data_IF_229051646843
#
_entry.id   IF_229051646843
#
_cell.length_a   1.000
_cell.length_b   1.000
_cell.length_c   1.000
_cell.angle_alpha   90.00
_cell.angle_beta   90.00
_cell.angle_gamma   90.00
#
_symmetry.space_group_name_H-M   'P 1'
#
loop_
_entity.id
_entity.type
_entity.pdbx_description
1 polymer ?
#
# COMPACT_ATOMS: atom_id res chain seq x y z
N UNK A 1 -24.19 55.40 -10.20
CA UNK A 1 -22.59 56.22 -9.58
C UNK A 1 -21.61 55.15 -9.32
N UNK A 2 -20.97 55.69 -10.82
CA UNK A 2 -19.71 56.17 -11.36
C UNK A 2 -18.86 55.82 -10.48
N UNK A 3 -17.08 55.16 -11.09
CA UNK A 3 -16.10 55.65 -10.57
C UNK A 3 -15.22 55.08 -9.73
N UNK A 4 -13.79 54.52 -9.97
CA UNK A 4 -13.14 54.79 -11.08
C UNK A 4 -12.17 53.60 -11.02
N UNK A 5 -11.58 53.02 -12.57
CA UNK A 5 -10.19 51.97 -12.29
C UNK A 5 -9.11 53.24 -12.14
N UNK A 6 -7.87 52.78 -11.96
CA UNK A 6 -6.40 52.91 -11.81
C UNK A 6 -5.40 52.13 -12.12
N UNK A 7 -5.40 51.68 -13.84
CA UNK A 7 -4.51 51.10 -14.33
C UNK A 7 -2.92 51.76 -13.79
N UNK A 8 -1.79 50.77 -13.36
CA UNK A 8 -0.52 51.81 -13.78
C UNK A 8 0.28 50.71 -14.29
N UNK A 9 0.67 50.71 -15.32
CA UNK A 9 1.69 50.65 -15.89
C UNK A 9 3.16 50.49 -15.24
N UNK A 10 3.93 49.08 -16.24
CA UNK A 10 5.25 48.97 -15.89
C UNK A 10 6.25 50.24 -16.49
N UNK A 11 7.76 50.15 -16.22
CA UNK A 11 8.69 49.63 -17.14
C UNK A 11 9.61 48.56 -17.11
N UNK A 12 10.06 47.96 -18.11
CA UNK A 12 11.10 47.35 -18.82
C UNK A 12 12.40 47.66 -18.74
N UNK A 13 13.44 47.37 -18.01
CA UNK A 13 15.02 47.50 -18.25
C UNK A 13 15.73 46.10 -18.25
N UNK A 14 16.07 46.16 -19.58
CA UNK A 14 16.79 44.97 -19.98
C UNK A 14 18.69 45.75 -20.56
N UNK A 15 19.49 45.35 -19.83
CA UNK A 15 20.68 45.65 -19.44
C UNK A 15 21.34 43.73 -19.89
N UNK A 16 22.10 44.09 -21.15
CA UNK A 16 22.78 42.93 -22.05
C UNK A 16 24.30 42.96 -21.67
N UNK A 17 25.20 42.86 -20.95
CA UNK A 17 26.52 42.78 -21.29
C UNK A 17 27.13 40.87 -21.46
N UNK A 18 28.16 40.76 -22.67
CA UNK A 18 28.86 39.95 -22.83
C UNK A 18 30.31 39.53 -21.93
N UNK A 19 30.69 38.49 -22.23
CA UNK A 19 31.75 38.90 -21.67
C UNK A 19 32.72 36.99 -21.96
N UNK A 20 32.73 36.98 -23.34
CA UNK A 20 33.67 35.30 -23.42
C UNK A 20 35.09 35.32 -23.06
N UNK A 21 35.78 34.41 -22.55
CA UNK A 21 37.11 34.47 -22.37
C UNK A 21 37.42 32.83 -22.55
N UNK A 22 38.23 32.26 -23.23
CA UNK A 22 38.61 30.85 -23.52
C UNK A 22 40.23 31.07 -23.31
N UNK A 23 40.56 30.26 -22.65
CA UNK A 23 41.86 29.68 -22.51
C UNK A 23 42.59 28.62 -22.45
N UNK A 24 43.09 27.96 -23.46
CA UNK A 24 43.26 26.72 -24.29
C UNK A 24 44.26 26.10 -23.08
N UNK A 25 44.79 24.40 -23.90
CA UNK A 25 45.59 23.39 -23.17
C UNK A 25 46.73 23.77 -22.93
N UNK A 26 47.48 23.08 -22.17
CA UNK A 26 48.57 22.27 -21.92
C UNK A 26 48.58 20.68 -21.14
N UNK A 27 49.19 20.52 -21.91
CA UNK A 27 49.36 19.03 -21.76
C UNK A 27 50.95 18.84 -21.23
N UNK A 28 51.03 18.25 -19.88
CA UNK A 28 52.61 17.94 -19.78
C UNK A 28 52.81 16.29 -19.35
N UNK A 29 53.41 15.54 -20.06
CA UNK A 29 53.86 14.65 -19.66
C UNK A 29 54.98 14.49 -18.93
N UNK A 30 55.10 13.59 -17.16
CA UNK A 30 56.54 13.41 -16.86
C UNK A 30 56.20 11.81 -16.56
N UNK A 31 56.87 11.11 -17.37
CA UNK A 31 57.01 9.77 -16.80
C UNK A 31 58.10 9.80 -15.35
N UNK A 32 57.62 8.95 -14.57
CA UNK A 32 58.52 7.99 -13.73
C UNK A 32 58.36 6.86 -12.83
N UNK A 33 59.23 6.38 -13.01
CA UNK A 33 58.88 4.75 -13.48
C UNK A 33 59.23 4.32 -11.35
N UNK A 34 58.10 2.92 -11.53
CA UNK A 34 58.25 1.98 -10.52
C UNK A 34 59.07 1.89 -9.02
N UNK A 35 58.83 1.19 -8.16
CA UNK A 35 58.59 0.38 -7.56
C UNK A 35 57.73 -1.07 -7.55
N UNK A 36 57.41 -2.38 -7.39
CA UNK A 36 56.35 -3.12 -7.63
C UNK A 36 56.82 -3.48 -5.90
N UNK A 37 55.31 -3.24 -5.55
CA UNK A 37 54.98 -4.42 -4.51
C UNK A 37 53.45 -4.88 -4.44
N UNK A 38 53.45 -6.12 -4.62
CA UNK A 38 52.69 -6.94 -4.76
C UNK A 38 51.53 -7.13 -3.58
N UNK A 39 50.54 -6.00 -3.12
CA UNK A 39 49.30 -6.29 -2.82
C UNK A 39 48.45 -7.14 -3.18
N UNK A 40 47.85 -8.26 -3.11
CA UNK A 40 46.70 -9.13 -3.34
C UNK A 40 45.77 -8.33 -3.11
N UNK A 41 44.98 -8.02 -4.09
CA UNK A 41 43.65 -7.27 -4.06
C UNK A 41 42.70 -8.23 -4.54
N UNK A 42 41.89 -9.05 -3.50
CA UNK A 42 40.64 -9.59 -3.62
C UNK A 42 39.82 -8.79 -4.24
N UNK A 43 39.77 -8.90 -5.75
CA UNK A 43 38.31 -8.86 -6.30
C UNK A 43 37.57 -9.67 -5.77
N UNK A 44 36.43 -9.16 -4.56
CA UNK A 44 35.40 -9.86 -4.25
C UNK A 44 34.57 -9.34 -6.08
N UNK A 45 34.62 -10.78 -6.76
CA UNK A 45 33.32 -10.49 -7.74
C UNK A 45 32.72 -10.66 -7.63
N UNK A 46 31.59 -9.73 -7.39
CA UNK A 46 29.88 -9.55 -7.12
C UNK A 46 29.69 -10.60 -8.69
N UNK A 47 29.69 -11.35 -8.23
CA UNK A 47 29.04 -12.61 -9.52
C UNK A 47 27.70 -12.09 -9.31
N UNK A 48 27.22 -11.40 -9.86
CA UNK A 48 25.16 -10.76 -10.26
C UNK A 48 24.97 -12.74 -10.68
N UNK A 49 24.20 -12.99 -9.55
CA UNK A 49 23.24 -14.26 -9.92
C UNK A 49 22.87 -14.41 -11.32
N UNK A 50 23.45 -15.08 -12.52
CA UNK A 50 22.98 -16.19 -13.62
C UNK A 50 22.13 -16.74 -12.84
N UNK A 51 20.65 -16.53 -12.92
CA UNK A 51 19.49 -16.99 -13.07
C UNK A 51 19.48 -17.13 -14.08
N UNK A 52 19.62 -18.99 -14.28
CA UNK A 52 19.64 -20.08 -15.07
C UNK A 52 18.70 -20.23 -14.61
N UNK A 53 16.80 -19.65 -14.63
CA UNK A 53 15.70 -20.41 -14.61
C UNK A 53 15.56 -21.65 -15.13
N UNK A 54 15.32 -22.66 -14.45
CA UNK A 54 15.16 -24.28 -15.10
C UNK A 54 13.30 -24.13 -15.92
N UNK A 55 12.55 -22.91 -15.45
CA UNK A 55 11.33 -23.42 -16.22
C UNK A 55 11.11 -22.58 -17.65
N UNK A 56 10.53 -22.88 -18.35
CA UNK A 56 10.50 -22.64 -19.78
C UNK A 56 10.01 -21.05 -19.70
N UNK A 57 10.11 -19.97 -20.58
CA UNK A 57 9.18 -18.98 -20.46
C UNK A 57 7.76 -19.86 -21.26
N UNK A 58 6.82 -19.02 -20.54
CA UNK A 58 5.58 -19.24 -20.83
C UNK A 58 5.26 -19.13 -22.28
N UNK A 59 4.46 -19.91 -22.79
CA UNK A 59 4.09 -20.19 -24.47
C UNK A 59 2.59 -20.56 -24.53
N UNK A 60 1.97 -19.30 -25.64
CA UNK A 60 0.68 -20.25 -25.75
C UNK A 60 -0.33 -18.52 -26.02
N UNK A 61 -1.52 -18.63 -25.76
CA UNK A 61 -2.39 -17.62 -25.84
C UNK A 61 -2.13 -17.05 -24.61
N UNK A 62 -2.43 -15.80 -24.30
CA UNK A 62 -1.80 -15.03 -22.88
C UNK A 62 -3.30 -15.23 -22.40
N UNK A 63 -3.05 -15.36 -20.94
CA UNK A 63 -4.15 -15.15 -19.82
C UNK A 63 -4.34 -13.27 -19.83
N UNK A 64 -5.17 -12.59 -19.68
CA UNK A 64 -5.46 -11.57 -19.63
C UNK A 64 -6.35 -11.44 -18.51
N UNK A 65 -5.07 -9.89 -17.81
CA UNK A 65 -5.84 -9.38 -16.54
C UNK A 65 -6.23 -7.79 -16.80
N UNK A 66 -7.62 -7.55 -16.63
CA UNK A 66 -7.78 -6.35 -16.78
C UNK A 66 -8.01 -5.95 -14.86
N UNK A 67 -6.94 -4.36 -15.53
CA UNK A 67 -6.93 -3.92 -14.02
C UNK A 67 -7.58 -2.49 -13.82
N UNK A 68 -7.80 -2.01 -12.80
CA UNK A 68 -8.56 -1.04 -13.11
C UNK A 68 -7.90 -0.55 -11.51
N UNK A 69 -7.44 0.77 -11.15
CA UNK A 69 -6.42 1.16 -10.41
C UNK A 69 -6.84 2.91 -10.37
N UNK A 70 -6.93 3.67 -8.94
CA UNK A 70 -7.10 5.23 -9.13
C UNK A 70 -5.88 5.62 -9.18
N UNK A 71 -5.63 6.86 -10.47
CA UNK A 71 -4.33 7.35 -10.56
C UNK A 71 -4.86 8.86 -10.90
N UNK A 72 -3.86 9.55 -10.81
CA UNK A 72 -4.05 11.16 -11.17
C UNK A 72 -4.59 11.78 -10.83
N UNK A 73 -5.81 11.93 -9.56
CA UNK A 73 -6.72 12.32 -8.97
C UNK A 73 -5.93 13.10 -7.70
N UNK A 74 -6.48 14.76 -7.42
CA UNK A 74 -5.99 15.29 -6.51
C UNK A 74 -6.08 14.63 -5.41
N UNK A 75 -7.75 14.11 -4.99
CA UNK A 75 -7.86 12.95 -4.10
C UNK A 75 -7.84 11.91 -3.68
N UNK A 76 -7.05 10.85 -5.06
CA UNK A 76 -6.30 9.47 -4.84
C UNK A 76 -5.35 9.09 -6.05
N UNK A 77 -4.37 8.93 -6.04
CA UNK A 77 -3.25 8.67 -6.80
C UNK A 77 -2.44 7.69 -6.36
N UNK A 78 -2.97 6.88 -6.94
CA UNK A 78 -2.31 5.10 -6.11
C UNK A 78 -1.57 4.49 -7.34
N UNK A 79 -0.26 4.97 -8.13
CA UNK A 79 0.41 4.80 -9.24
C UNK A 79 1.07 3.36 -8.61
N UNK A 80 1.84 2.87 -7.56
CA UNK A 80 2.11 2.19 -6.52
C UNK A 80 1.39 1.07 -6.56
N UNK A 81 0.25 0.60 -6.98
CA UNK A 81 -0.10 -0.47 -7.42
C UNK A 81 0.03 -0.95 -8.76
N UNK A 82 -0.47 -0.21 -9.66
CA UNK A 82 -0.27 -0.82 -11.00
C UNK A 82 1.66 -1.07 -11.05
N UNK A 83 2.09 -0.15 -10.79
CA UNK A 83 3.48 -0.27 -10.45
C UNK A 83 4.16 -1.66 -9.97
N UNK A 84 3.13 -2.27 -8.88
CA UNK A 84 3.10 -3.38 -8.36
C UNK A 84 2.69 -4.72 -9.18
N UNK A 85 1.60 -4.25 -10.14
CA UNK A 85 0.86 -5.21 -10.57
C UNK A 85 2.30 -6.22 -11.93
N UNK A 86 2.68 -4.56 -12.96
CA UNK A 86 3.34 -5.06 -13.57
C UNK A 86 4.50 -5.72 -13.27
N UNK A 87 5.51 -5.23 -12.24
CA UNK A 87 6.53 -6.10 -11.87
C UNK A 87 6.40 -7.14 -11.04
N UNK A 88 4.91 -7.78 -10.83
CA UNK A 88 4.31 -9.18 -10.19
C UNK A 88 4.89 -9.99 -11.70
N UNK A 89 3.89 -9.65 -12.77
CA UNK A 89 3.46 -9.71 -14.04
C UNK A 89 4.68 -10.08 -14.92
N UNK A 90 5.84 -9.49 -14.45
CA UNK A 90 7.02 -9.30 -15.11
C UNK A 90 7.84 -10.57 -14.49
N UNK A 91 7.74 -10.37 -13.23
CA UNK A 91 8.25 -11.47 -12.46
C UNK A 91 7.85 -13.45 -12.88
N UNK A 92 6.35 -13.44 -12.97
CA UNK A 92 5.41 -13.95 -13.08
C UNK A 92 5.96 -15.32 -14.66
N UNK A 93 6.19 -14.19 -14.91
CA UNK A 93 6.67 -14.80 -17.03
C UNK A 93 7.89 -14.85 -16.98
N UNK A 94 8.62 -13.48 -16.16
CA UNK A 94 10.30 -14.75 -16.60
C UNK A 94 10.46 -15.69 -15.96
N UNK A 95 10.24 -15.44 -14.26
CA UNK A 95 10.95 -16.38 -13.92
C UNK A 95 9.82 -17.84 -12.92
N UNK A 96 8.35 -17.62 -13.01
CA UNK A 96 7.54 -18.52 -12.69
C UNK A 96 7.06 -19.28 -13.25
N UNK A 97 6.81 -19.14 -14.96
CA UNK A 97 6.38 -20.02 -16.24
C UNK A 97 4.81 -19.26 -16.35
N UNK A 98 4.56 -18.07 -16.51
CA UNK A 98 3.53 -17.71 -16.49
C UNK A 98 1.76 -18.14 -15.73
N UNK A 99 0.84 -18.11 -15.99
CA UNK A 99 -0.24 -18.96 -15.28
C UNK A 99 -0.07 -20.38 -16.12
N UNK A 100 0.29 -21.10 -15.55
CA UNK A 100 0.42 -22.92 -16.09
C UNK A 100 1.09 -22.69 -17.30
N UNK A 101 1.64 -22.09 -17.68
CA UNK A 101 2.35 -22.02 -19.07
C UNK A 101 1.93 -20.78 -20.18
N UNK A 102 0.65 -20.08 -19.52
CA UNK A 102 0.37 -18.97 -20.46
C UNK A 102 1.06 -17.91 -20.09
N UNK A 103 1.60 -17.36 -21.17
CA UNK A 103 1.98 -15.52 -20.51
C UNK A 103 0.66 -14.80 -19.84
N UNK A 104 0.97 -13.86 -18.79
CA UNK A 104 -0.19 -13.24 -17.97
C UNK A 104 0.18 -11.50 -18.99
N UNK A 105 -0.75 -10.83 -19.35
CA UNK A 105 -0.77 -9.51 -20.06
C UNK A 105 -1.63 -8.51 -18.93
N UNK A 106 -1.30 -7.63 -18.84
CA UNK A 106 -2.26 -6.35 -18.06
C UNK A 106 -2.79 -5.76 -18.95
N UNK A 107 -4.04 -5.39 -19.07
CA UNK A 107 -5.10 -4.42 -19.79
C UNK A 107 -5.13 -3.41 -18.64
N UNK A 108 -4.49 -2.40 -18.75
CA UNK A 108 -4.86 -1.76 -17.58
C UNK A 108 -5.74 -0.55 -17.94
N UNK A 109 -6.91 -0.51 -16.85
CA UNK A 109 -7.45 0.99 -16.86
C UNK A 109 -7.54 2.00 -15.86
N UNK A 110 -7.02 3.00 -16.00
CA UNK A 110 -7.07 4.32 -14.85
C UNK A 110 -7.95 4.18 -14.57
N UNK A 111 -8.68 4.73 -12.99
CA UNK A 111 -9.84 5.57 -13.05
C UNK A 111 -9.22 6.72 -12.29
N UNK A 112 -10.18 8.07 -12.35
CA UNK A 112 -10.22 8.95 -11.93
C UNK A 112 -10.78 9.25 -10.45
N UNK A 113 -11.07 8.10 -9.71
CA UNK A 113 -11.93 7.64 -8.75
C UNK A 113 -13.26 8.21 -8.38
N UNK A 114 -14.09 8.39 -9.55
CA UNK A 114 -15.35 8.39 -9.57
C UNK A 114 -16.47 7.64 -10.04
N UNK A 115 -17.36 7.25 -9.81
CA UNK A 115 -18.42 6.05 -10.14
C UNK A 115 -18.29 6.07 -11.68
N UNK A 116 -18.20 7.33 -12.58
CA UNK A 116 -18.36 7.47 -14.36
C UNK A 116 -17.13 6.31 -14.62
N UNK A 117 -15.85 7.21 -13.92
CA UNK A 117 -14.87 6.90 -14.63
C UNK A 117 -14.44 5.16 -14.59
N UNK A 118 -15.15 4.63 -12.74
CA UNK A 118 -14.97 2.91 -12.68
C UNK A 118 -15.71 2.50 -13.55
N UNK A 119 -17.06 2.74 -13.79
CA UNK A 119 -17.84 2.19 -15.05
C UNK A 119 -17.39 2.19 -16.54
N UNK A 120 -16.67 3.91 -16.84
CA UNK A 120 -15.65 3.21 -18.34
C UNK A 120 -14.99 2.24 -18.13
N UNK A 121 -13.92 2.01 -17.30
CA UNK A 121 -12.96 0.94 -17.07
C UNK A 121 -13.72 -0.18 -17.11
N UNK A 122 -14.49 -0.55 -16.13
CA UNK A 122 -15.26 -2.01 -16.36
C UNK A 122 -15.80 -2.02 -17.54
N UNK A 123 -16.85 -1.15 -18.68
CA UNK A 123 -16.78 -1.49 -19.64
C UNK A 123 -15.58 -1.36 -20.60
N UNK A 124 -14.66 -1.02 -21.02
CA UNK A 124 -13.76 -1.29 -21.42
C UNK A 124 -13.12 -3.06 -21.76
N UNK A 125 -12.52 -2.88 -20.54
CA UNK A 125 -12.49 -4.27 -20.09
C UNK A 125 -13.19 -5.30 -20.47
N UNK A 126 -14.32 -5.08 -20.18
CA UNK A 126 -15.09 -6.55 -20.29
C UNK A 126 -15.35 -6.06 -22.00
N UNK A 127 -15.31 -5.22 -23.00
CA UNK A 127 -15.24 -5.13 -24.31
C UNK A 127 -14.00 -5.74 -24.72
N UNK A 128 -12.67 -5.76 -24.18
CA UNK A 128 -11.64 -6.24 -24.09
C UNK A 128 -11.88 -7.99 -23.49
N UNK A 129 -12.94 -8.36 -23.65
CA UNK A 129 -12.87 -9.37 -22.86
C UNK A 129 -12.01 -10.43 -22.14
N UNK A 130 -11.33 -9.44 -21.24
CA UNK A 130 -10.21 -10.12 -20.26
C UNK A 130 -10.46 -11.50 -19.48
N UNK A 131 -9.48 -12.28 -19.36
CA UNK A 131 -10.11 -13.69 -18.27
C UNK A 131 -10.31 -13.07 -16.86
N UNK A 132 -9.95 -12.10 -16.36
CA UNK A 132 -9.90 -11.79 -14.72
C UNK A 132 -10.14 -10.66 -14.80
N UNK A 133 -10.88 -9.51 -13.80
CA UNK A 133 -10.52 -7.98 -12.93
C UNK A 133 -10.16 -8.42 -12.18
N UNK A 134 -8.69 -7.31 -11.87
CA UNK A 134 -7.74 -7.35 -10.63
C UNK A 134 -7.85 -5.99 -10.28
N UNK A 135 -8.42 -5.93 -9.13
CA UNK A 135 -9.00 -4.14 -8.36
C UNK A 135 -7.97 -3.97 -7.93
N UNK A 136 -6.91 -2.70 -7.82
CA UNK A 136 -6.11 -2.35 -7.11
C UNK A 136 -6.57 -1.74 -5.97
N UNK A 137 -6.91 0.09 -5.87
CA UNK A 137 -7.44 0.74 -5.25
C UNK A 137 -8.53 1.52 -6.09
N UNK A 138 -9.67 1.07 -6.08
CA UNK A 138 -10.81 1.76 -6.76
C UNK A 138 -12.19 1.80 -5.75
N UNK A 139 -12.41 3.23 -5.19
CA UNK A 139 -13.33 3.25 -4.43
C UNK A 139 -14.90 2.73 -5.20
N UNK A 140 -15.12 2.74 -6.51
CA UNK A 140 -15.76 2.66 -7.13
C UNK A 140 -16.74 1.98 -8.02
N UNK A 141 -15.96 0.31 -8.06
CA UNK A 141 -16.00 -0.47 -8.84
C UNK A 141 -17.50 -0.61 -8.88
N UNK A 142 -17.07 -1.16 -10.03
CA UNK A 142 -18.43 -1.26 -11.28
C UNK A 142 -18.90 -2.90 -11.34
N UNK A 143 -19.20 -3.72 -10.30
CA UNK A 143 -18.62 -5.38 -10.54
C UNK A 143 -20.47 -6.17 -11.18
N UNK A 144 -21.24 -4.66 -11.41
CA UNK A 144 -22.24 -5.12 -12.43
C UNK A 144 -22.20 -5.01 -13.98
N UNK A 145 -21.00 -4.71 -14.24
CA UNK A 145 -20.73 -4.94 -15.67
C UNK A 145 -19.91 -5.71 -15.96
N UNK A 146 -18.78 -6.33 -15.02
CA UNK A 146 -17.75 -7.45 -14.97
C UNK A 146 -18.68 -8.66 -14.67
N UNK A 147 -19.66 -8.94 -14.12
CA UNK A 147 -20.71 -9.65 -13.82
C UNK A 147 -21.62 -10.22 -14.89
N UNK A 148 -22.11 -9.14 -15.63
CA UNK A 148 -23.13 -9.01 -16.80
C UNK A 148 -21.79 -9.38 -17.93
N UNK A 149 -20.74 -9.66 -17.86
CA UNK A 149 -19.79 -9.91 -18.59
C UNK A 149 -19.11 -11.08 -18.33
N UNK A 150 -19.18 -11.68 -17.08
CA UNK A 150 -19.02 -13.00 -16.56
C UNK A 150 -17.47 -12.67 -16.16
N UNK A 151 -17.19 -11.67 -15.69
CA UNK A 151 -15.57 -11.54 -15.64
C UNK A 151 -15.24 -11.71 -14.12
N UNK A 152 -14.81 -12.15 -13.08
CA UNK A 152 -14.74 -12.45 -12.03
C UNK A 152 -13.65 -11.30 -11.45
N UNK A 153 -14.29 -10.93 -10.61
CA UNK A 153 -13.33 -9.27 -9.94
C UNK A 153 -12.46 -10.76 -8.50
N UNK A 154 -11.12 -10.17 -8.53
CA UNK A 154 -10.47 -10.38 -7.36
C UNK A 154 -9.49 -9.07 -7.29
N UNK A 155 -10.13 -8.26 -5.93
CA UNK A 155 -9.72 -7.16 -5.16
C UNK A 155 -8.77 -7.25 -4.22
N UNK A 156 -7.82 -6.24 -4.03
CA UNK A 156 -6.73 -6.09 -2.67
C UNK A 156 -7.71 -5.95 -1.64
N UNK A 157 -8.09 -4.61 -1.84
CA UNK A 157 -9.03 -4.00 -0.25
C UNK A 157 -10.27 -3.36 -0.78
N UNK A 158 -10.91 -4.38 -0.19
CA UNK A 158 -12.43 -3.99 0.42
C UNK A 158 -12.84 -2.28 0.90
N UNK A 159 -13.18 -1.21 0.55
CA UNK A 159 -13.31 0.13 0.65
C UNK A 159 -14.95 0.63 0.83
N UNK A 160 -15.64 0.26 0.51
CA UNK A 160 -17.01 0.33 0.70
C UNK A 160 -18.14 -0.58 1.36
N UNK A 161 -18.94 -0.36 2.18
CA UNK A 161 -19.96 -1.21 2.66
C UNK A 161 -20.25 -2.45 1.96
N UNK A 162 -20.48 -1.72 0.55
CA UNK A 162 -20.78 -2.71 -0.90
C UNK A 162 -20.17 -3.34 -1.14
N UNK A 163 -18.65 -3.38 -1.23
CA UNK A 163 -17.88 -4.40 -1.48
C UNK A 163 -18.16 -5.66 0.01
N UNK A 164 -17.91 -5.59 0.53
CA UNK A 164 -18.03 -6.51 1.57
C UNK A 164 -19.06 -7.75 1.14
N UNK A 165 -20.05 -7.38 0.60
CA UNK A 165 -21.28 -8.58 0.12
C UNK A 165 -20.76 -8.67 -1.75
N UNK A 166 -20.41 -7.88 -2.59
CA UNK A 166 -20.16 -7.86 -3.72
C UNK A 166 -19.71 -9.36 -4.64
N UNK A 167 -20.69 -9.62 -5.53
CA UNK A 167 -20.29 -11.02 -6.01
C UNK A 167 -18.29 -10.87 -6.59
N UNK A 168 -17.60 -10.61 -5.82
CA UNK A 168 -16.60 -10.23 -5.47
C UNK A 168 -15.26 -11.54 -4.75
N UNK A 169 -14.03 -10.96 -4.60
CA UNK A 169 -13.10 -11.97 -4.09
C UNK A 169 -11.77 -10.89 -3.75
N UNK A 170 -11.91 -10.21 -2.31
CA UNK A 170 -11.15 -9.49 -1.65
C UNK A 170 -10.41 -10.34 -0.54
N UNK A 171 -9.13 -10.52 -1.27
CA UNK A 171 -7.73 -11.34 -0.56
C UNK A 171 -7.20 -10.94 0.43
N UNK A 172 -7.33 -9.45 0.72
CA UNK A 172 -6.55 -8.89 1.95
C UNK A 172 -7.76 -7.95 2.67
N UNK A 173 -6.98 -7.69 3.74
CA UNK A 173 -8.31 -6.84 5.06
C UNK A 173 -8.78 -5.31 4.13
N UNK A 174 -9.59 -5.91 3.98
CA UNK A 174 -10.34 -4.04 3.66
C UNK A 174 -10.53 -3.07 5.24
N UNK A 175 -10.73 -1.64 5.47
CA UNK A 175 -11.06 -0.99 6.15
C UNK A 175 -12.10 -1.50 7.56
N UNK A 176 -13.05 -2.29 7.37
CA UNK A 176 -13.45 -2.92 8.36
C UNK A 176 -12.89 -4.03 9.05
N UNK A 177 -11.38 -4.60 8.41
CA UNK A 177 -11.02 -5.65 9.56
C UNK A 177 -10.14 -5.13 9.77
N UNK A 178 -9.13 -3.89 9.43
CA UNK A 178 -8.05 -3.42 9.81
C UNK A 178 -8.79 -2.31 11.19
N UNK A 179 -9.69 -2.03 11.23
CA UNK A 179 -10.30 -1.43 12.50
C UNK A 179 -10.67 -1.97 13.54
N UNK A 180 -11.78 -3.20 13.23
CA UNK A 180 -11.51 -4.17 13.83
C UNK A 180 -10.50 -5.05 14.83
N UNK A 181 -9.69 -4.85 14.23
CA UNK A 181 -8.10 -5.63 14.49
C UNK A 181 -7.61 -4.60 15.18
N UNK A 182 -7.63 -3.48 14.81
CA UNK A 182 -7.45 -1.88 15.58
C UNK A 182 -7.74 -2.45 17.04
N UNK A 183 -8.78 -2.49 17.22
CA UNK A 183 -10.32 -2.27 18.35
C UNK A 183 -9.44 -3.63 19.47
N UNK A 184 -9.49 -4.93 18.73
CA UNK A 184 -8.91 -5.77 19.51
C UNK A 184 -7.69 -5.73 20.07
N UNK A 185 -6.81 -5.37 18.87
CA UNK A 185 -5.33 -5.05 19.53
C UNK A 185 -5.44 -4.11 20.89
N UNK A 186 -6.18 -3.06 20.83
CA UNK A 186 -6.06 -2.37 22.01
C UNK A 186 -6.78 -2.61 23.24
N UNK A 187 -7.75 -3.51 22.92
CA UNK A 187 -8.90 -3.82 23.98
C UNK A 187 -8.49 -5.44 24.80
N UNK A 188 -7.93 -6.10 23.74
CA UNK A 188 -7.81 -7.55 24.48
C UNK A 188 -7.21 -7.54 25.41
N UNK A 189 -7.17 -8.35 26.23
CA UNK A 189 -5.97 -8.69 27.50
C UNK A 189 -4.71 -9.38 26.97
N UNK A 190 -4.82 -10.11 25.93
CA UNK A 190 -4.01 -10.82 25.24
C UNK A 190 -2.80 -9.99 24.60
N UNK A 191 -3.12 -8.94 24.24
CA UNK A 191 -2.34 -7.95 23.38
C UNK A 191 -2.20 -6.47 24.30
N UNK A 192 -3.03 -5.33 24.21
CA UNK A 192 -2.74 -4.10 25.29
C UNK A 192 -3.59 -4.14 26.33
N UNK A 193 -5.41 -4.29 25.83
CA UNK A 193 -5.85 -4.52 27.28
C UNK A 193 -6.78 -3.23 27.96
N UNK A 194 -6.28 -2.31 27.28
CA UNK A 194 -6.74 -0.82 27.26
C UNK A 194 -8.26 -0.59 27.48
N UNK A 195 -8.58 0.58 27.88
CA UNK A 195 -10.01 1.31 27.70
C UNK A 195 -10.86 2.29 27.46
N UNK A 196 -9.89 3.20 27.63
CA UNK A 196 -9.66 4.57 26.77
C UNK A 196 -9.10 5.01 25.93
N UNK A 197 -9.13 5.28 24.61
CA UNK A 197 -8.99 5.69 23.55
C UNK A 197 -9.31 6.95 22.93
N UNK A 198 -8.22 8.05 22.73
CA UNK A 198 -8.43 9.44 21.78
C UNK A 198 -8.36 8.98 20.01
N UNK A 199 -9.30 9.21 19.23
CA UNK A 199 -8.96 8.93 17.97
C UNK A 199 -8.76 10.38 17.11
N UNK A 200 -7.87 10.55 16.35
CA UNK A 200 -7.73 12.00 15.60
C UNK A 200 -7.92 11.64 14.19
N UNK A 201 -8.92 12.21 13.79
CA UNK A 201 -9.64 11.39 12.44
C UNK A 201 -9.65 12.89 11.97
N UNK A 202 -9.86 12.99 10.29
CA UNK A 202 -10.07 14.40 9.43
C UNK A 202 -11.48 13.57 9.05
N UNK A 203 -12.27 14.49 7.95
CA UNK A 203 -13.82 14.81 7.53
C UNK A 203 -13.62 14.25 6.15
N UNK A 204 -12.75 12.93 5.87
CA UNK A 204 -12.71 12.44 4.27
C UNK A 204 -13.76 11.32 4.50
N UNK A 205 -14.51 10.88 3.28
CA UNK A 205 -15.10 9.72 3.49
C UNK A 205 -14.80 8.36 3.97
N UNK A 206 -13.73 8.70 3.58
CA UNK A 206 -12.25 6.78 4.02
C UNK A 206 -12.16 7.17 5.59
N UNK A 207 -12.12 8.01 6.09
CA UNK A 207 -11.80 8.15 7.33
C UNK A 207 -13.16 8.26 7.92
N UNK A 208 -14.38 8.70 7.89
CA UNK A 208 -15.77 8.25 8.26
C UNK A 208 -16.38 6.94 7.89
N UNK A 209 -15.96 6.29 6.89
CA UNK A 209 -16.46 5.12 7.18
C UNK A 209 -15.35 3.87 7.79
N UNK A 210 -14.26 4.36 8.34
CA UNK A 210 -13.19 3.98 9.00
C UNK A 210 -13.33 3.96 10.42
N UNK A 211 -14.30 5.61 11.33
CA UNK A 211 -14.73 5.82 12.31
C UNK A 211 -16.43 4.50 12.92
N UNK A 212 -16.62 4.62 11.53
CA UNK A 212 -17.71 3.68 11.26
C UNK A 212 -17.96 2.17 11.94
N UNK A 213 -16.57 1.92 12.03
CA UNK A 213 -16.44 0.98 12.02
C UNK A 213 -15.54 0.78 13.59
N UNK A 214 -14.57 1.39 13.88
CA UNK A 214 -13.69 1.27 15.12
C UNK A 214 -14.39 1.47 16.23
N UNK A 215 -15.03 3.09 16.17
CA UNK A 215 -16.14 3.31 17.35
C UNK A 215 -17.19 1.90 17.91
N UNK A 216 -17.82 1.69 16.99
CA UNK A 216 -18.66 0.72 17.79
C UNK A 216 -17.41 -0.68 18.21
N UNK A 217 -16.48 -1.24 17.61
CA UNK A 217 -15.73 -2.23 17.75
C UNK A 217 -14.98 -1.90 19.09
N UNK A 218 -14.80 -0.80 19.44
CA UNK A 218 -14.01 -0.01 21.05
C UNK A 218 -15.31 -0.25 21.80
N UNK A 219 -16.19 0.41 21.64
CA UNK A 219 -17.62 0.18 22.58
C UNK A 219 -17.89 -1.41 22.66
N UNK A 220 -17.86 -2.49 21.69
CA UNK A 220 -18.31 -3.70 21.89
C UNK A 220 -17.17 -4.79 22.64
N UNK A 221 -16.04 -3.91 22.55
CA UNK A 221 -15.32 -4.47 23.45
C UNK A 221 -15.34 -4.20 24.59
N UNK A 222 -15.98 -3.14 25.06
CA UNK A 222 -16.39 -2.10 26.22
C UNK A 222 -15.29 -1.34 26.72
N UNK A 223 -14.76 -0.42 25.44
CA UNK A 223 -13.52 0.70 25.61
C UNK A 223 -14.34 1.96 25.28
N UNK A 224 -13.88 2.89 26.30
CA UNK A 224 -14.81 4.53 25.36
C UNK A 224 -13.61 5.02 23.97
N UNK A 225 -14.44 5.50 23.56
CA UNK A 225 -13.67 6.23 22.39
C UNK A 225 -13.93 7.65 22.41
N UNK A 226 -12.64 8.71 22.71
CA UNK A 226 -13.36 10.31 22.04
C UNK A 226 -12.54 10.62 20.75
N UNK A 227 -13.88 11.06 19.60
CA UNK A 227 -13.06 11.65 18.41
C UNK A 227 -12.91 12.88 18.67
N UNK A 228 -11.39 13.04 18.42
CA UNK A 228 -11.23 14.63 18.39
C UNK A 228 -10.92 14.83 16.25
N UNK A 229 -12.00 15.73 15.99
CA UNK A 229 -11.86 15.56 14.51
C UNK A 229 -11.15 16.75 14.15
N UNK A 230 -10.42 17.24 13.10
CA UNK A 230 -9.39 18.26 12.23
C UNK A 230 -10.54 17.98 10.81
N UNK A 231 -9.73 18.82 9.99
CA UNK A 231 -10.31 18.72 8.32
C UNK A 231 -9.35 17.74 7.84
N UNK A 232 -9.66 17.66 6.71
CA UNK A 232 -9.13 16.82 5.43
C UNK A 232 -7.52 16.46 5.71
N UNK A 233 -6.76 18.20 5.67
CA UNK A 233 -5.55 18.52 5.77
C UNK A 233 -5.18 20.01 6.65
N UNK A 234 -4.22 19.52 7.65
CA UNK A 234 -4.36 20.65 8.59
C UNK A 234 -2.73 21.04 8.71
N UNK A 235 -2.91 22.08 9.34
CA UNK A 235 -1.05 22.91 9.25
C UNK A 235 -0.47 22.41 10.34
N UNK A 236 0.61 22.25 10.48
CA UNK A 236 1.50 21.43 11.77
C UNK A 236 1.03 21.76 13.06
N UNK A 237 0.63 23.51 13.53
CA UNK A 237 0.09 23.79 14.48
C UNK A 237 -0.84 23.15 14.52
N UNK A 238 -1.80 23.01 13.79
CA UNK A 238 -3.20 22.22 13.76
C UNK A 238 -3.25 21.17 14.11
N UNK A 239 -2.35 20.25 13.51
CA UNK A 239 -2.25 18.46 13.93
C UNK A 239 -1.46 18.74 15.85
N UNK A 240 -0.59 19.71 15.86
CA UNK A 240 -0.12 20.05 17.20
C UNK A 240 -1.37 19.73 17.93
N UNK A 241 -2.32 20.73 17.86
CA UNK A 241 -3.71 21.14 18.72
C UNK A 241 -4.52 19.81 18.98
N UNK A 242 -4.48 19.07 17.39
CA UNK A 242 -5.00 17.90 17.45
C UNK A 242 -4.89 16.67 18.93
N UNK A 243 -3.13 16.51 18.65
CA UNK A 243 -2.42 15.87 19.45
C UNK A 243 -2.79 16.31 20.76
N UNK A 244 -2.81 17.70 21.34
CA UNK A 244 -3.05 18.41 22.77
C UNK A 244 -4.72 17.90 23.10
N UNK A 245 -5.31 17.79 22.20
CA UNK A 245 -6.61 17.53 22.64
C UNK A 245 -7.04 16.20 23.17
N UNK A 246 -6.66 15.19 21.72
CA UNK A 246 -6.46 14.05 22.52
C UNK A 246 -5.54 13.42 23.64
N UNK A 247 -4.22 13.81 24.55
CA UNK A 247 -3.73 13.79 25.06
C UNK A 247 -4.61 14.47 26.29
N UNK A 248 -5.64 15.64 26.35
CA UNK A 248 -6.18 16.01 27.51
C UNK A 248 -7.38 15.45 27.80
N UNK A 249 -7.96 14.52 27.01
CA UNK A 249 -8.68 13.43 27.00
C UNK A 249 -8.29 12.44 28.72
N UNK A 250 -6.79 11.94 28.62
CA UNK A 250 -6.37 11.11 29.65
C UNK A 250 -6.89 9.49 28.82
N UNK A 251 -6.39 9.50 27.68
CA UNK A 251 -6.72 8.34 26.57
C UNK A 251 -5.55 7.54 27.08
N UNK A 252 -5.92 5.77 27.25
CA UNK A 252 -4.75 4.75 27.42
C UNK A 252 -3.85 4.75 26.25
N UNK A 253 -4.76 4.65 25.00
CA UNK A 253 -4.36 4.53 23.62
C UNK A 253 -4.69 6.06 22.40
N UNK A 254 -4.17 6.24 21.79
CA UNK A 254 -4.13 6.90 20.49
C UNK A 254 -4.65 6.37 19.27
N UNK A 255 -5.19 6.72 17.92
CA UNK A 255 -5.41 5.83 17.30
C UNK A 255 -5.56 7.27 16.37
N UNK A 256 -4.74 7.55 15.39
CA UNK A 256 -4.35 8.59 13.96
C UNK A 256 -5.10 7.45 12.80
N UNK A 257 -5.99 8.54 12.44
CA UNK A 257 -6.43 7.90 10.80
C UNK A 257 -6.46 9.03 9.57
N UNK A 258 -5.21 10.04 10.07
CA UNK A 258 -4.30 10.57 8.98
C UNK A 258 -3.68 9.43 8.21
N UNK A 259 -3.29 10.05 6.94
CA UNK A 259 -2.34 9.71 6.24
C UNK A 259 -1.09 10.95 6.00
N UNK A 260 -0.32 9.92 5.26
CA UNK A 260 1.08 10.84 4.75
C UNK A 260 1.58 12.36 5.46
N UNK A 261 0.92 13.22 5.26
CA UNK A 261 1.84 14.68 6.10
C UNK A 261 1.17 14.63 7.40
N UNK A 262 0.34 14.23 7.76
CA UNK A 262 -0.35 14.03 8.93
C UNK A 262 0.06 12.75 9.64
N UNK A 263 0.72 11.55 9.72
CA UNK A 263 1.94 10.62 9.69
C UNK A 263 2.69 12.06 10.51
N UNK A 264 3.80 12.38 9.99
CA UNK A 264 4.70 13.22 10.35
C UNK A 264 4.63 14.11 11.20
N UNK A 265 3.62 14.75 10.99
CA UNK A 265 2.94 15.97 11.91
C UNK A 265 2.58 15.60 13.58
N UNK A 266 1.72 14.68 13.30
CA UNK A 266 0.93 13.79 14.53
C UNK A 266 2.23 13.04 15.58
N UNK A 267 3.17 12.60 14.64
CA UNK A 267 4.36 11.55 15.19
C UNK A 267 5.49 12.83 15.95
N UNK A 268 5.41 14.00 15.26
CA UNK A 268 6.32 14.75 15.87
C UNK A 268 5.34 15.20 16.91
N UNK A 269 4.38 16.16 16.88
CA UNK A 269 3.64 16.40 18.34
C UNK A 269 3.58 15.14 19.08
N UNK A 270 3.16 14.50 19.13
CA UNK A 270 3.39 13.16 20.05
C UNK A 270 4.68 13.58 20.68
N UNK A 271 5.49 13.64 20.34
CA UNK A 271 6.94 13.83 21.22
C UNK A 271 7.06 15.30 21.80
N UNK A 272 6.75 15.96 20.83
CA UNK A 272 7.07 17.21 21.37
C UNK A 272 5.83 17.96 22.70
N UNK A 273 4.95 17.36 22.76
CA UNK A 273 3.67 17.16 24.07
C UNK A 273 4.14 16.30 24.76
N UNK A 274 5.36 15.35 24.93
CA UNK A 274 5.30 13.84 26.05
C UNK A 274 4.06 13.21 26.06
N UNK A 275 3.67 12.77 25.09
CA UNK A 275 2.74 11.68 24.89
C UNK A 275 3.24 10.21 24.59
N UNK A 276 3.25 9.90 26.41
CA UNK A 276 4.04 8.43 26.31
C UNK A 276 3.36 6.73 25.79
N UNK A 277 1.63 7.25 25.87
CA UNK A 277 0.46 6.21 25.29
C UNK A 277 0.78 5.65 24.72
N UNK A 278 0.84 3.93 24.12
CA UNK A 278 0.61 3.34 22.69
C UNK A 278 0.12 4.24 21.53
N UNK A 279 0.16 4.63 20.56
CA UNK A 279 -0.23 5.00 19.55
C UNK A 279 -0.49 4.27 18.12
N UNK A 280 -1.27 4.15 17.68
CA UNK A 280 -1.86 3.44 16.28
C UNK A 280 -1.79 4.46 14.71
N UNK A 281 -1.76 4.23 14.31
CA UNK A 281 -1.65 4.48 12.40
C UNK A 281 -2.05 3.27 11.64
N UNK A 282 -2.09 4.00 10.01
CA UNK A 282 -2.31 2.79 9.00
C UNK A 282 -0.88 2.63 8.82
N UNK A 283 -0.99 1.60 8.18
CA UNK A 283 0.90 1.29 6.72
C UNK A 283 1.18 2.14 6.03
N UNK A 284 0.52 3.05 5.94
CA UNK A 284 0.59 4.37 4.80
C UNK A 284 1.78 5.04 5.78
N UNK A 285 1.50 5.13 6.95
CA UNK A 285 2.20 6.05 7.64
C UNK A 285 3.66 5.70 7.94
N UNK A 286 3.87 4.09 7.39
CA UNK A 286 5.41 3.36 7.62
C UNK A 286 6.08 3.69 6.16
N UNK A 287 5.72 4.10 5.09
CA UNK A 287 6.41 4.58 3.99
C UNK A 287 7.46 5.07 4.50
N UNK A 288 8.75 4.75 3.43
CA UNK A 288 10.04 5.44 3.78
C UNK A 288 10.02 7.30 4.40
N UNK A 289 9.50 7.79 3.20
CA UNK A 289 9.82 9.09 3.03
C UNK A 289 8.61 10.02 4.20
N UNK A 290 8.21 9.08 5.21
CA UNK A 290 7.23 9.66 6.16
C UNK A 290 8.58 9.41 7.12
N UNK A 291 8.74 7.50 7.46
CA UNK A 291 10.15 7.70 8.33
C UNK A 291 11.20 8.58 8.52
N UNK A 292 11.75 8.68 7.10
CA UNK A 292 12.82 9.57 6.87
C UNK A 292 12.88 10.75 7.23
N UNK A 293 11.12 11.06 7.63
CA UNK A 293 10.89 12.79 7.99
C UNK A 293 10.57 12.80 9.55
N UNK A 294 10.70 11.61 9.63
CA UNK A 294 9.99 11.80 11.55
C UNK A 294 11.10 10.95 12.18
N UNK A 295 12.20 9.85 11.75
CA UNK A 295 12.74 9.40 12.54
C UNK A 295 12.72 9.07 13.62
N UNK A 296 13.45 9.35 14.71
CA UNK A 296 12.95 8.27 16.06
C UNK A 296 11.68 9.10 16.29
N UNK A 297 10.43 10.15 16.16
CA UNK A 297 9.25 10.68 16.64
C UNK A 297 8.47 9.61 16.10
N UNK A 298 8.83 8.27 15.26
CA UNK A 298 8.14 7.20 15.38
C UNK A 298 8.03 6.49 16.33
N UNK A 299 8.82 5.91 17.26
CA UNK A 299 8.99 5.28 18.33
C UNK A 299 7.83 5.27 18.71
N UNK A 300 7.62 3.79 19.36
CA UNK A 300 6.19 3.62 20.33
C UNK A 300 4.91 3.66 19.12
N UNK A 301 4.98 3.93 18.09
CA UNK A 301 3.78 4.03 16.87
C UNK A 301 3.27 2.63 16.62
N UNK A 302 2.14 1.99 16.73
CA UNK A 302 2.00 0.72 15.68
C UNK A 302 1.70 0.72 14.83
N UNK A 303 1.72 0.34 13.48
CA UNK A 303 0.91 0.34 12.32
C UNK A 303 0.35 -0.80 11.79
N UNK A 304 -0.91 -0.51 11.42
CA UNK A 304 -2.03 -1.99 10.92
C UNK A 304 -1.69 -1.72 9.31
N UNK A 305 -1.81 -3.28 9.40
CA UNK A 305 -1.49 -4.07 8.44
C UNK A 305 -0.39 -4.35 7.98
N UNK A 306 0.98 -3.88 8.64
CA UNK A 306 2.44 -4.24 8.42
C UNK A 306 2.34 -5.29 9.18
N UNK A 307 3.89 -6.19 9.02
CA UNK A 307 4.87 -6.48 9.65
C UNK A 307 5.86 -6.01 10.05
N UNK A 308 6.01 -4.75 9.87
CA UNK A 308 7.41 -4.00 9.63
C UNK A 308 8.05 -4.13 8.66
N UNK A 309 8.97 -3.47 8.41
CA UNK A 309 10.25 -3.12 7.67
C UNK A 309 11.27 -4.10 7.53
N UNK A 310 11.11 -5.80 7.54
CA UNK A 310 11.73 -6.44 7.88
C UNK A 310 12.38 -6.82 6.23
N UNK A 311 13.37 -6.65 5.85
CA UNK A 311 14.33 -6.81 4.51
C UNK A 311 14.21 -8.40 4.00
N UNK A 312 13.60 -8.83 3.99
CA UNK A 312 13.51 -10.86 3.31
C UNK A 312 13.85 -10.41 1.64
N UNK A 313 13.94 -11.71 1.65
CA UNK A 313 14.52 -12.30 0.01
C UNK A 313 13.11 -11.48 -0.80
N UNK A 314 11.96 -11.66 -0.95
CA UNK A 314 10.72 -11.66 -0.87
C UNK A 314 10.71 -9.44 -1.21
N UNK A 315 11.36 -9.26 -0.16
CA UNK A 315 11.37 -7.79 -0.76
C UNK A 315 12.34 -7.44 -0.82
N UNK A 316 13.14 -8.04 -1.33
CA UNK A 316 14.45 -7.93 -2.34
C UNK A 316 14.40 -8.09 -3.45
N UNK A 317 13.51 -9.15 -3.95
CA UNK A 317 12.66 -9.64 -5.21
C UNK A 317 11.84 -8.80 -5.57
N UNK A 318 10.69 -8.17 -5.07
CA UNK A 318 10.28 -6.85 -5.16
C UNK A 318 10.75 -5.73 -5.50
N UNK A 319 11.69 -5.38 -5.05
CA UNK A 319 12.34 -4.16 -4.95
C UNK A 319 13.02 -3.91 -6.40
N UNK A 320 13.20 -4.91 -7.12
CA UNK A 320 14.46 -5.42 -7.89
C UNK A 320 13.04 -5.63 -9.32
N UNK A 321 12.12 -5.78 -8.93
CA UNK A 321 11.32 -5.88 -10.36
C UNK A 321 10.60 -4.77 -10.31
N UNK A 322 10.00 -4.09 -9.49
CA UNK A 322 9.59 -3.23 -9.31
C UNK A 322 10.63 -1.15 -9.26
N UNK A 323 11.59 -1.74 -9.35
CA UNK A 323 12.69 -0.38 -9.96
C UNK A 323 12.81 -0.54 -11.77
N UNK A 324 13.01 -1.94 -11.96
CA UNK A 324 12.59 -2.00 -14.09
C UNK A 324 11.32 -0.94 -14.21
N UNK A 325 10.23 -1.34 -13.48
CA UNK A 325 8.98 -0.63 -14.44
C UNK A 325 9.11 0.63 -13.95
N UNK A 326 10.04 1.25 -12.82
CA UNK A 326 9.63 2.52 -12.88
C UNK A 326 10.71 3.17 -12.93
N UNK A 327 11.81 2.76 -13.30
CA UNK A 327 13.55 3.23 -13.92
C UNK A 327 13.89 3.62 -13.28
N UNK A 328 14.10 2.95 -11.69
CA UNK A 328 15.15 3.64 -10.20
C UNK A 328 15.82 2.35 -10.40
N UNK A 329 17.19 3.12 -9.31
CA UNK A 329 17.47 1.91 -8.89
C UNK A 329 17.04 1.12 -7.82
N UNK A 330 17.37 -0.02 -7.06
CA UNK A 330 16.43 -0.61 -6.19
C UNK A 330 16.22 0.15 -5.04
N UNK A 331 17.38 0.41 -4.12
CA UNK A 331 17.24 1.09 -3.53
C UNK A 331 16.89 2.49 -3.07
N UNK A 332 16.22 3.03 -4.42
CA UNK A 332 15.14 3.86 -4.53
C UNK A 332 13.67 3.75 -4.62
N UNK A 333 13.47 2.73 -4.47
CA UNK A 333 11.97 1.95 -4.41
C UNK A 333 11.69 1.63 -3.19
N UNK A 334 10.38 2.68 -2.74
CA UNK A 334 9.43 1.95 -1.88
C UNK A 334 8.61 0.92 -1.69
N UNK A 335 8.85 -0.16 -1.28
CA UNK A 335 7.93 -1.32 -1.28
C UNK A 335 7.32 -1.91 -0.26
N UNK A 336 6.76 -0.99 0.52
CA UNK A 336 6.08 -0.98 1.84
C UNK A 336 4.62 -0.36 1.31
N UNK A 337 3.55 -0.23 1.64
CA UNK A 337 2.27 0.31 1.73
C UNK A 337 1.70 -0.80 0.36
N UNK A 338 0.82 -0.06 -0.34
CA UNK A 338 0.71 0.02 -1.77
C UNK A 338 0.81 -0.89 -2.93
N UNK A 339 2.67 -0.60 -3.01
CA UNK A 339 3.50 -1.66 -3.61
C UNK A 339 3.44 -3.37 -3.02
N UNK A 340 3.47 -3.19 -1.51
CA UNK A 340 3.90 -4.87 -1.47
C UNK A 340 2.17 -5.32 -1.69
N UNK A 341 0.71 -4.70 -1.46
CA UNK A 341 -0.18 -5.17 -1.34
C UNK A 341 -0.41 -5.87 -2.76
N UNK A 342 -0.13 -4.54 -4.08
CA UNK A 342 0.00 -5.07 -5.27
C UNK A 342 0.51 -6.16 -5.92
N UNK A 343 1.85 -6.08 -5.16
CA UNK A 343 2.95 -7.46 -5.39
C UNK A 343 1.72 -9.55 -4.95
N UNK A 344 1.57 -9.02 -3.52
CA UNK A 344 0.92 -10.21 -3.21
C UNK A 344 -0.22 -10.49 -3.57
N UNK A 345 -1.24 -9.29 -3.65
CA UNK A 345 -2.24 -9.67 -4.57
C UNK A 345 -2.02 -10.68 -5.97
N UNK A 346 -0.93 -10.06 -6.69
CA UNK A 346 -0.64 -10.67 -7.91
C UNK A 346 -0.34 -12.03 -8.21
N UNK A 347 1.15 -12.51 -7.12
CA UNK A 347 1.17 -13.39 -6.88
C UNK A 347 0.71 -14.40 -6.32
N UNK A 348 -0.61 -13.92 -5.33
CA UNK A 348 -1.80 -15.01 -4.35
C UNK A 348 -2.27 -15.37 -5.76
N UNK A 349 -2.89 -14.46 -6.43
CA UNK A 349 -3.62 -15.45 -7.88
C UNK A 349 -2.70 -16.05 -8.50
N UNK A 350 -1.57 -15.94 -8.68
CA UNK A 350 -0.56 -16.62 -9.16
C UNK A 350 -0.31 -18.08 -8.69
N UNK A 351 -0.63 -18.45 -7.20
CA UNK A 351 -0.39 -18.99 -6.54
C UNK A 351 -1.45 -20.11 -6.59
N UNK A 352 -2.59 -19.82 -6.72
CA UNK A 352 -3.77 -20.38 -7.31
C UNK A 352 -3.96 -21.03 -8.67
N UNK A 353 -3.51 -20.08 -9.59
CA UNK A 353 -3.24 -20.40 -10.85
C UNK A 353 -2.71 -21.58 -11.17
N UNK A 354 -1.38 -21.39 -10.67
CA UNK A 354 -0.32 -22.68 -11.11
C UNK A 354 -1.13 -24.22 -11.21
N UNK A 355 -2.18 -24.36 -9.90
CA UNK A 355 -2.46 -25.30 -9.41
C UNK A 355 -3.61 -25.83 -10.23
N UNK A 356 -4.23 -25.01 -10.89
CA UNK A 356 -5.53 -25.74 -12.05
C UNK A 356 -4.86 -26.18 -13.29
N UNK A 357 -3.74 -25.64 -13.68
CA UNK A 357 -3.13 -25.94 -14.71
C UNK A 357 -3.78 -25.50 -16.06
N UNK A 358 -3.27 -25.99 -17.31
CA UNK A 358 -2.62 -25.17 -18.66
C UNK A 358 -4.27 -24.92 -19.26
N UNK A 359 -5.27 -25.49 -18.57
CA UNK A 359 -7.17 -24.99 -18.90
C UNK A 359 -7.73 -23.83 -17.71
N UNK A 360 -6.70 -23.31 -16.55
CA UNK A 360 -7.11 -22.29 -16.50
C UNK A 360 -7.73 -21.00 -16.89
N UNK A 361 -9.27 -20.87 -15.88
CA UNK A 361 -9.82 -19.50 -16.49
C UNK A 361 -10.05 -18.83 -14.91
N UNK A 362 -10.05 -17.75 -15.36
CA UNK A 362 -10.66 -16.60 -14.37
C UNK A 362 -11.74 -17.06 -13.42
N UNK A 363 -12.56 -17.85 -13.82
CA UNK A 363 -13.50 -18.53 -12.71
C UNK A 363 -13.31 -19.40 -12.04
N UNK A 364 -12.26 -20.24 -12.23
CA UNK A 364 -11.82 -21.24 -12.01
C UNK A 364 -10.85 -20.81 -10.64
N UNK A 365 -10.11 -19.71 -11.16
CA UNK A 365 -9.52 -19.06 -10.22
C UNK A 365 -9.95 -18.58 -9.12
N UNK A 366 -11.39 -17.79 -9.36
CA UNK A 366 -11.78 -17.30 -8.52
C UNK A 366 -13.04 -18.59 -7.67
N UNK A 367 -13.51 -19.35 -8.26
CA UNK A 367 -14.05 -20.79 -7.40
C UNK A 367 -12.84 -21.30 -6.38
N UNK A 368 -11.91 -21.78 -6.97
CA UNK A 368 -10.24 -22.10 -5.78
C UNK A 368 -10.66 -20.90 -4.96
N UNK A 369 -10.81 -19.44 -4.64
CA UNK A 369 -10.67 -18.73 -3.45
C UNK A 369 -11.57 -18.81 -2.98
N UNK A 370 -13.02 -18.97 -3.30
CA UNK A 370 -14.39 -19.89 -2.77
C UNK A 370 -14.36 -20.96 -1.99
N UNK A 371 -13.85 -21.85 -2.32
CA UNK A 371 -13.19 -23.42 -1.78
C UNK A 371 -12.42 -22.96 -0.72
N UNK A 372 -12.03 -21.91 -0.35
CA UNK A 372 -10.59 -22.25 0.71
C UNK A 372 -9.41 -22.08 0.43
N UNK A 373 -8.96 -22.73 -1.06
CA UNK A 373 -7.72 -23.14 -1.93
C UNK A 373 -6.64 -22.31 -1.78
N UNK A 374 -7.10 -20.64 -1.29
CA UNK A 374 -5.84 -19.72 -1.51
C UNK A 374 -5.42 -19.55 -0.38
N UNK A 375 -3.88 -19.12 -0.37
CA UNK A 375 -3.26 -18.32 0.27
C UNK A 375 -2.48 -17.27 -0.18
N UNK A 376 -2.34 -16.28 0.93
CA UNK A 376 -1.78 -14.94 0.64
C UNK A 376 -0.20 -15.51 -0.03
N UNK A 377 0.63 -14.82 -0.46
CA UNK A 377 1.77 -14.42 -1.23
C UNK A 377 2.85 -14.12 -0.07
N UNK A 378 3.89 -15.50 -0.01
CA UNK A 378 4.27 -14.87 1.52
C UNK A 378 3.80 -15.67 3.33
N UNK A 379 2.64 -15.74 3.08
CA UNK A 379 1.87 -16.42 3.61
C UNK A 379 1.65 -17.84 3.97
N UNK A 380 1.61 -18.59 4.29
CA UNK A 380 0.73 -20.13 4.76
C UNK A 380 -0.45 -19.91 5.45
N UNK A 381 -0.86 -18.95 5.88
CA UNK A 381 -2.66 -18.52 6.76
C UNK A 381 -3.35 -18.92 4.98
N UNK A 382 -4.79 -19.59 5.85
CA UNK A 382 -5.92 -19.84 4.50
C UNK A 382 -6.69 -18.92 4.18
N UNK A 383 -7.22 -18.31 2.77
CA UNK A 383 -8.13 -17.83 2.99
C UNK A 383 -9.27 -18.23 3.12
N UNK A 384 -9.96 -17.35 4.30
CA UNK A 384 -11.46 -17.80 4.74
C UNK A 384 -12.59 -17.11 3.67
N UNK A 385 -12.67 -16.99 2.63
CA UNK A 385 -13.49 -16.24 1.42
C UNK A 385 -15.42 -17.12 1.73
N UNK A 386 -16.23 -15.84 2.14
CA UNK A 386 -17.39 -16.63 2.02
C UNK A 386 -18.13 -17.17 3.36
N UNK A 387 -16.69 -17.36 4.58
CA UNK A 387 -17.40 -17.92 6.02
C UNK A 387 -18.39 -16.98 6.48
N UNK A 388 -17.92 -15.41 6.37
CA UNK A 388 -18.84 -14.95 7.32
C UNK A 388 -20.06 -14.32 6.56
N UNK A 389 -21.22 -14.24 6.22
CA UNK A 389 -21.97 -13.75 5.34
C UNK A 389 -22.47 -12.92 5.18
N UNK A 390 -22.67 -11.84 6.37
CA UNK A 390 -21.90 -10.55 6.16
C UNK A 390 -21.16 -9.66 5.18
N UNK A 391 -19.94 -10.65 5.16
CA UNK A 391 -18.71 -10.04 4.61
C UNK A 391 -17.95 -11.03 3.41
N UNK A 392 -18.78 -12.04 2.76
CA UNK A 392 -19.05 -12.91 1.87
C UNK A 392 -17.75 -12.93 0.69
N UNK A 393 -17.52 -11.34 0.34
CA UNK A 393 -16.47 -11.56 -0.48
C UNK A 393 -15.12 -10.87 0.14
N UNK A 394 -14.91 -10.84 1.71
CA UNK A 394 -14.02 -10.72 2.31
C UNK A 394 -13.51 -11.96 2.26
N UNK A 395 -11.61 -12.13 2.26
CA UNK A 395 -11.15 -13.30 2.70
C UNK A 395 -9.96 -13.40 3.76
N UNK A 396 -9.79 -12.29 4.37
CA UNK A 396 -8.60 -12.08 5.03
C UNK A 396 -9.57 -11.53 6.92
N UNK A 397 -9.30 -11.99 7.97
CA UNK A 397 -10.24 -11.37 9.10
C UNK A 397 -8.80 -11.18 9.99
N UNK A 398 -7.91 -10.96 9.93
CA UNK A 398 -7.05 -10.66 10.32
C UNK A 398 -5.18 -9.88 9.90
N UNK A 399 -4.74 -9.22 10.67
CA UNK A 399 -4.06 -8.41 10.34
C UNK A 399 -2.54 -8.42 10.67
N UNK A 400 -1.15 -8.48 10.40
CA UNK A 400 -0.36 -7.32 11.10
C UNK A 400 0.05 -6.09 12.40
N UNK A 401 0.31 -6.43 12.89
CA UNK A 401 1.03 -5.20 13.02
C UNK A 401 2.59 -5.16 13.22
N UNK A 402 2.83 -4.15 12.80
CA UNK A 402 4.46 -3.53 12.90
C UNK A 402 4.37 -2.74 14.38
N UNK A 403 5.61 -2.59 15.47
CA UNK A 403 5.57 -1.74 16.33
C UNK A 403 7.24 -0.86 16.06
N UNK A 404 6.74 -0.14 16.09
CA UNK A 404 8.22 1.15 15.65
C UNK A 404 9.44 1.36 17.01
N UNK A 405 10.60 0.51 17.40
CA UNK A 405 11.14 0.69 17.92
C UNK A 405 12.73 1.05 17.65
N UNK A 406 13.91 1.45 18.58
CA UNK A 406 15.06 1.80 18.79
C UNK A 406 15.89 0.70 17.02
N UNK A 407 15.73 -0.45 16.84
CA UNK A 407 15.67 -1.23 16.09
C UNK A 407 14.95 -0.54 14.39
N UNK A 408 14.02 -0.15 14.16
CA UNK A 408 13.08 0.40 13.18
C UNK A 408 11.56 -0.27 13.79
N UNK A 409 10.77 -0.86 12.69
CA UNK A 409 9.50 -1.45 12.26
C UNK A 409 9.73 -2.97 12.29
N UNK A 410 9.47 -3.37 13.60
CA UNK A 410 9.43 -4.86 14.20
C UNK A 410 8.13 -5.69 14.52
N UNK A 411 7.71 -6.35 14.52
CA UNK A 411 6.61 -7.40 14.39
C UNK A 411 5.97 -7.11 15.67
N UNK A 412 4.48 -6.79 15.60
CA UNK A 412 4.05 -6.46 16.84
C UNK A 412 3.48 -7.85 17.64
N UNK A 413 2.88 -7.96 18.63
CA UNK A 413 2.22 -9.31 19.50
C UNK A 413 3.20 -10.16 18.81
N UNK A 414 4.32 -10.39 19.11
CA UNK A 414 4.89 -11.57 18.55
C UNK A 414 4.85 -11.86 17.10
N UNK A 415 4.49 -10.98 16.19
CA UNK A 415 4.51 -11.62 14.79
C UNK A 415 2.89 -12.09 14.47
N UNK A 416 1.97 -12.51 15.54
CA UNK A 416 0.67 -13.03 15.19
C UNK A 416 0.06 -11.79 14.47
N UNK A 417 -1.07 -12.24 13.70
CA UNK A 417 -1.94 -11.63 13.08
C UNK A 417 -3.01 -11.29 13.97
N UNK A 418 -3.84 -10.22 14.22
CA UNK A 418 -4.45 -10.17 15.18
C UNK A 418 -6.21 -9.70 14.57
N UNK A 419 -6.76 -10.48 14.87
CA UNK A 419 -8.35 -10.95 14.44
C UNK A 419 -9.21 -9.84 14.66
N UNK A 420 -10.26 -9.60 13.70
CA UNK A 420 -11.21 -8.55 13.85
C UNK A 420 -12.33 -8.94 14.58
N UNK A 421 -12.77 -10.71 14.34
CA UNK A 421 -14.08 -10.89 14.39
C UNK A 421 -13.94 -10.64 15.98
N UNK A 422 -13.56 -10.94 16.56
CA UNK A 422 -13.55 -10.79 18.36
C UNK A 422 -14.15 -9.51 18.89
N UNK A 423 -14.16 -8.62 17.47
CA UNK A 423 -15.19 -7.17 18.71
C UNK A 423 -16.04 -6.85 17.24
N UNK A 424 -16.03 -7.24 16.12
CA UNK A 424 -17.40 -6.95 15.41
C UNK A 424 -18.45 -7.40 15.93
N UNK A 425 -19.43 -6.96 15.38
CA UNK A 425 -20.31 -7.42 16.02
C UNK A 425 -21.65 -8.14 14.25
N UNK A 426 -21.47 -9.39 14.00
CA UNK A 426 -21.46 -9.37 12.77
C UNK A 426 -22.52 -10.27 12.66
#
# INVERSE_FOLDING_TARGET
>A
MNMKLCRKTLPVLAVVLSGLLAIACTESKTTTSIPDSTENVVTTDVTTPSQDSTIPPPTGEPFVIGVVNTEGSPAADFPDFTNAFRAAANYINSELGGFAGRPIELEICISVGSPESSQACAQELAAKKVDLAMIGLDIFVDYGTFNAASIPVIGAVPILPSDYTADAIYITAGNLVVQGSTANAITNPKYLGLKKVAIIANDSPATLSALATLEPALAFAGATAVVIKGGETETDAGYRLLMQQAAATNPEAIVSMYGQSGCVALMRARVELQVEVPAFTNTACLADTVINAVGDAAQGWYFAGSQGGVESADTNLMRQYVSKVVNKAPEDVDVFGFTTLGWIQTLSIWKVAKNLGPTVTGEAIADSFRQGNGTLWGSDAELQCGTVPSLSAVCSFAIPFALYTDNGAEPAFGGENVSALDVLDL
#
